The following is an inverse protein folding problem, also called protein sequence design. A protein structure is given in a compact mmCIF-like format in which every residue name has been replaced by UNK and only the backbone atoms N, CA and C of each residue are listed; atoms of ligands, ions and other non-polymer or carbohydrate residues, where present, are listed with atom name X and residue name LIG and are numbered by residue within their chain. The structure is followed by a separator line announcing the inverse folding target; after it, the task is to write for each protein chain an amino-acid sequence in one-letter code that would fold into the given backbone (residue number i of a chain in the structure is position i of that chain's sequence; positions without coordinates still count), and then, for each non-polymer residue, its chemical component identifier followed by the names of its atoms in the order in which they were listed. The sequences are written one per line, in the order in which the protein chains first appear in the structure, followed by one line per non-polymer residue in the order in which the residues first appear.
data_IF_846038305101
#
_entry.id   IF_846038305101
#
_cell.length_a   1.000
_cell.length_b   1.000
_cell.length_c   1.000
_cell.angle_alpha   90.00
_cell.angle_beta   90.00
_cell.angle_gamma   90.00
#
_symmetry.space_group_name_H-M   'P 1'
#
loop_
_entity.id
_entity.type
_entity.pdbx_description
1 polymer ?
#
# COMPACT_ATOMS: atom_id res chain seq x y z
N UNK A 1 -10.73 12.67 2.30
CA UNK A 1 -10.05 11.12 2.47
C UNK A 1 -8.67 10.76 2.47
N UNK A 2 -8.60 9.69 3.24
CA UNK A 2 -6.91 9.83 3.39
C UNK A 2 -6.69 8.73 2.47
N UNK A 3 -5.30 9.30 1.28
CA UNK A 3 -4.55 8.58 0.82
C UNK A 3 -4.64 6.84 0.98
N UNK A 4 -4.55 6.13 1.62
CA UNK A 4 -4.06 5.12 2.19
C UNK A 4 -5.40 4.64 1.79
N UNK A 5 -6.78 5.26 2.51
CA UNK A 5 -8.30 4.59 2.79
C UNK A 5 -8.88 4.68 1.00
N UNK A 6 -8.09 5.77 0.42
CA UNK A 6 -8.62 6.18 -1.29
C UNK A 6 -7.68 4.36 -1.68
N UNK A 7 -6.56 3.97 -1.83
CA UNK A 7 -6.21 2.85 -2.81
C UNK A 7 -7.26 1.61 -2.27
N UNK A 8 -7.27 1.25 -0.78
CA UNK A 8 -7.67 -0.25 -0.15
C UNK A 8 -9.57 -0.06 -0.20
N UNK A 9 -10.19 1.23 -1.21
CA UNK A 9 -11.77 1.38 -1.00
C UNK A 9 -11.91 -0.01 -2.04
N UNK A 10 -11.54 -0.34 -2.58
CA UNK A 10 -11.70 -1.03 -3.86
C UNK A 10 -11.91 -2.48 -3.53
N UNK A 11 -11.44 -2.69 -1.83
CA UNK A 11 -11.42 -4.06 -1.17
C UNK A 11 -13.06 -4.46 -0.88
N UNK A 12 -13.85 -3.31 -0.88
CA UNK A 12 -14.95 -3.75 -0.85
C UNK A 12 -15.82 -4.38 -1.98
N UNK A 13 -14.85 -4.34 -3.17
CA UNK A 13 -16.09 -4.58 -4.70
C UNK A 13 -15.03 -6.27 -4.39
N UNK A 14 -15.91 -6.62 -5.59
CA UNK A 14 -15.72 -7.92 -6.00
C UNK A 14 -13.64 -7.37 -7.01
N UNK A 15 -12.86 -8.91 -6.89
CA UNK A 15 -12.10 -8.62 -7.63
C UNK A 15 -12.48 -9.00 -9.22
N UNK A 16 -11.48 -8.73 -9.83
CA UNK A 16 -11.51 -8.94 -11.59
C UNK A 16 -10.74 -10.84 -11.55
N UNK A 17 -10.32 -10.90 -10.88
CA UNK A 17 -9.53 -12.16 -10.82
C UNK A 17 -9.22 -13.36 -9.58
N UNK A 18 -10.89 -12.79 -9.16
CA UNK A 18 -11.31 -13.83 -7.80
C UNK A 18 -10.32 -13.63 -6.77
N UNK A 19 -9.27 -12.68 -6.46
CA UNK A 19 -8.68 -12.22 -5.65
C UNK A 19 -8.38 -10.77 -5.48
N UNK A 20 -7.68 -9.90 -4.69
CA UNK A 20 -7.11 -8.99 -4.51
C UNK A 20 -5.83 -9.09 -3.98
N UNK A 21 -4.56 -8.41 -4.68
CA UNK A 21 -3.44 -8.82 -4.08
C UNK A 21 -3.05 -7.22 -3.29
N UNK A 22 -1.97 -7.30 -2.06
CA UNK A 22 -1.46 -6.49 -1.63
C UNK A 22 0.10 -6.89 -2.32
N UNK A 23 0.79 -5.33 -3.18
CA UNK A 23 2.43 -5.71 -3.41
C UNK A 23 2.62 -4.98 -2.96
N UNK A 24 4.02 -4.76 -2.21
CA UNK A 24 4.65 -4.12 -1.51
C UNK A 24 6.07 -3.67 -2.28
N UNK A 25 6.79 -2.54 -2.83
CA UNK A 25 8.06 -2.75 -3.28
C UNK A 25 8.87 -2.29 -1.93
N UNK A 26 10.20 -2.80 -2.00
CA UNK A 26 11.36 -2.84 -1.00
C UNK A 26 11.66 -1.29 -1.13
N UNK A 27 12.24 -0.56 -0.17
CA UNK A 27 12.85 0.40 -0.15
C UNK A 27 13.80 0.53 -1.15
N UNK A 28 13.81 2.11 -1.96
CA UNK A 28 14.72 1.92 -3.24
C UNK A 28 16.37 2.29 -2.68
N UNK A 29 15.98 2.64 -1.24
CA UNK A 29 17.92 2.98 -1.17
C UNK A 29 18.50 1.88 -0.40
N UNK A 30 17.82 0.93 -0.78
CA UNK A 30 18.53 -0.24 -0.49
C UNK A 30 18.73 -1.54 -1.43
N UNK A 31 17.93 -1.24 -2.81
CA UNK A 31 17.83 -1.78 -3.81
C UNK A 31 18.23 -0.59 -4.87
N UNK A 32 19.28 -0.92 -5.64
CA UNK A 32 19.46 -0.23 -6.97
C UNK A 32 19.07 -0.77 -8.55
N UNK A 33 18.52 -1.67 -8.42
CA UNK A 33 17.67 -2.15 -9.48
C UNK A 33 16.49 -2.79 -9.08
N UNK A 34 14.95 -2.12 -9.55
CA UNK A 34 13.98 -2.49 -9.01
C UNK A 34 12.64 -0.79 -9.48
N UNK A 35 12.04 -0.80 -10.06
CA UNK A 35 11.42 0.67 -10.68
C UNK A 35 12.27 1.89 -10.99
N UNK A 36 13.07 1.74 -11.65
CA UNK A 36 13.79 2.81 -12.11
C UNK A 36 13.04 4.43 -11.85
N UNK A 37 13.45 5.06 -11.54
CA UNK A 37 12.97 6.28 -10.83
C UNK A 37 11.50 6.84 -10.69
N UNK A 38 11.72 5.62 -9.55
CA UNK A 38 10.27 6.21 -8.67
C UNK A 38 10.34 7.18 -7.55
N UNK A 39 10.80 8.62 -8.22
CA UNK A 39 11.09 9.89 -7.52
C UNK A 39 11.55 9.58 -5.56
N UNK A 40 12.61 9.43 -6.16
CA UNK A 40 13.92 9.33 -4.92
C UNK A 40 13.90 10.88 -4.71
N UNK A 41 13.05 11.66 -4.69
CA UNK A 41 13.16 13.26 -5.08
C UNK A 41 13.49 14.24 -3.16
N UNK A 42 14.55 13.54 -3.34
CA UNK A 42 14.22 14.57 -1.64
C UNK A 42 13.98 13.85 -0.50
N UNK A 43 13.76 13.42 -0.46
CA UNK A 43 13.64 12.57 0.98
C UNK A 43 14.87 11.82 1.37
N UNK A 44 15.76 12.52 3.03
CA UNK A 44 16.56 12.78 3.38
C UNK A 44 16.82 11.07 3.30
N UNK A 45 18.40 10.90 3.92
CA UNK A 45 18.62 9.74 3.96
C UNK A 45 18.53 8.78 5.13
N UNK A 46 17.85 9.54 6.40
CA UNK A 46 16.98 9.21 7.03
C UNK A 46 15.70 8.94 6.98
N UNK A 47 14.90 8.64 6.34
CA UNK A 47 13.50 8.41 5.74
C UNK A 47 13.47 6.92 4.83
N UNK A 48 12.86 5.97 5.46
CA UNK A 48 12.38 4.83 4.35
C UNK A 48 10.93 4.68 3.52
N UNK A 49 11.43 4.39 2.68
CA UNK A 49 10.51 4.37 1.44
C UNK A 49 9.86 2.97 0.88
N UNK A 50 8.44 2.83 0.94
CA UNK A 50 7.92 1.59 0.23
C UNK A 50 6.75 2.35 -0.43
N UNK A 51 6.94 1.30 -1.76
CA UNK A 51 5.68 0.98 -2.23
C UNK A 51 4.55 0.58 -2.34
N UNK A 52 3.13 1.21 -1.98
CA UNK A 52 2.24 -0.17 -2.06
C UNK A 52 1.34 -0.17 -3.48
N UNK A 53 0.88 -1.19 -3.76
CA UNK A 53 -0.61 -1.49 -4.30
C UNK A 53 -1.26 -2.23 -3.80
N UNK A 54 -3.16 -2.03 -4.02
CA UNK A 54 -3.75 -3.47 -4.22
C UNK A 54 -4.08 -3.44 -5.59
N UNK A 55 -3.95 -4.39 -5.80
CA UNK A 55 -4.54 -5.17 -7.41
C UNK A 55 -5.75 -6.56 -7.38
N UNK A 56 -6.35 -6.21 -8.19
CA UNK A 56 -7.53 -6.86 -8.56
C UNK A 56 -7.30 -7.62 -9.80
N UNK A 57 -6.62 -7.35 -10.79
CA UNK A 57 -5.55 -7.78 -11.68
C UNK A 57 -4.40 -8.43 -11.57
N UNK A 58 -3.94 -8.59 -10.45
CA UNK A 58 -2.78 -9.19 -10.24
C UNK A 58 -2.37 -10.34 -10.79
N UNK A 59 -0.98 -10.11 -11.60
CA UNK A 59 -0.50 -10.98 -13.10
C UNK A 59 1.06 -11.30 -11.97
N UNK A 60 1.04 -12.24 -11.71
CA UNK A 60 2.73 -12.26 -11.13
C UNK A 60 3.90 -12.02 -12.29
N UNK A 61 2.96 -13.10 -13.55
CA UNK A 61 4.50 -12.96 -14.83
C UNK A 61 4.69 -11.73 -15.24
N UNK A 62 4.00 -10.84 -15.60
CA UNK A 62 3.94 -9.67 -15.45
C UNK A 62 4.80 -8.38 -14.85
N UNK A 63 4.12 -8.93 -13.37
CA UNK A 63 5.10 -8.40 -12.19
C UNK A 63 6.14 -8.31 -12.11
N UNK A 64 6.57 -9.20 -12.29
CA UNK A 64 8.29 -10.25 -12.34
C UNK A 64 9.28 -9.51 -13.35
N UNK A 65 8.59 -9.27 -14.58
CA UNK A 65 9.06 -9.20 -15.69
C UNK A 65 9.31 -7.35 -15.40
N UNK A 66 8.35 -6.44 -15.39
CA UNK A 66 8.36 -5.04 -14.57
C UNK A 66 9.60 -4.89 -13.02
N UNK A 67 9.15 -5.75 -12.22
CA UNK A 67 10.01 -5.50 -10.93
C UNK A 67 10.40 -6.99 -10.79
N UNK A 68 11.78 -7.46 -10.54
CA UNK A 68 12.24 -8.61 -10.00
C UNK A 68 12.65 -8.78 -8.24
N UNK A 69 11.87 -7.73 -7.54
CA UNK A 69 11.54 -7.06 -6.25
C UNK A 69 10.78 -6.34 -5.43
N UNK A 70 9.85 -7.77 -5.31
CA UNK A 70 8.43 -7.40 -4.49
C UNK A 70 7.82 -8.57 -3.24
N UNK A 71 7.36 -7.75 -2.52
CA UNK A 71 6.83 -8.52 -1.22
C UNK A 71 5.00 -8.68 -2.31
N UNK A 72 4.06 -9.34 -2.33
CA UNK A 72 3.39 -9.70 -2.44
C UNK A 72 1.99 -10.97 -1.59
N UNK A 73 1.25 -10.50 -1.74
CA UNK A 73 -0.15 -11.24 -0.63
C UNK A 73 -1.30 -11.33 -1.24
N UNK A 74 -1.70 -12.64 -1.55
CA UNK A 74 -3.47 -12.41 -2.38
C UNK A 74 -4.42 -12.91 -1.15
N UNK A 75 -5.29 -12.48 -1.26
CA UNK A 75 -6.80 -12.53 -0.39
C UNK A 75 -7.90 -13.08 -1.98
N UNK A 76 -8.35 -14.10 -1.46
CA UNK A 76 -9.56 -14.89 -2.19
C UNK A 76 -10.70 -14.48 -1.31
N UNK A 77 -10.69 -14.11 -0.65
CA UNK A 77 -12.17 -13.80 0.07
C UNK A 77 -12.85 -12.85 -0.47
N UNK A 78 -13.23 -12.17 -1.92
CA UNK A 78 -13.85 -11.31 -2.34
C UNK A 78 -15.40 -11.15 -2.12
N UNK A 79 -15.99 -10.33 -1.84
CA UNK A 79 -17.29 -9.96 -2.23
C UNK A 79 -17.88 -10.55 -3.12
N UNK A 80 -19.13 -11.34 -3.17
CA UNK A 80 -19.53 -12.34 -4.03
C UNK A 80 -20.88 -11.83 -4.94
N UNK A 81 -21.04 -10.52 -4.67
CA UNK A 81 -21.84 -9.21 -5.79
C UNK A 81 -21.20 -7.80 -5.46
N UNK A 82 -21.46 -7.21 -6.15
CA UNK A 82 -20.96 -5.74 -6.28
C UNK A 82 -22.47 -4.50 -5.56
N UNK A 83 -22.02 -4.60 -4.04
CA UNK A 83 -23.21 -4.23 -3.62
C UNK A 83 -22.67 -2.55 -3.78
N UNK A 84 -24.03 -2.75 -4.55
CA UNK A 84 -23.56 -1.28 -5.58
C UNK A 84 -23.28 0.74 -4.68
N UNK A 85 -22.24 1.07 -4.85
CA UNK A 85 -22.27 2.05 -4.21
C UNK A 85 -21.13 3.21 -5.08
N UNK A 86 -21.87 3.65 -6.11
CA UNK A 86 -21.80 4.72 -7.26
C UNK A 86 -20.44 4.80 -7.99
N UNK A 87 -19.60 5.38 -8.71
CA UNK A 87 -18.65 5.70 -9.33
C UNK A 87 -17.26 5.08 -8.44
N UNK A 88 -16.79 3.80 -8.57
CA UNK A 88 -15.79 3.60 -7.59
C UNK A 88 -14.59 3.90 -9.00
N UNK A 89 -13.53 4.61 -8.27
CA UNK A 89 -12.50 4.95 -8.65
C UNK A 89 -11.40 3.86 -8.97
N UNK A 90 -11.60 2.74 -10.22
CA UNK A 90 -11.34 1.47 -10.22
C UNK A 90 -9.42 1.17 -10.04
N UNK A 91 -9.06 2.67 -10.29
CA UNK A 91 -7.67 2.63 -10.28
C UNK A 91 -6.69 2.39 -9.13
N UNK A 92 -6.46 1.48 -9.36
CA UNK A 92 -5.34 0.40 -7.95
C UNK A 92 -4.36 1.07 -8.24
N UNK A 93 -4.03 2.64 -7.73
CA UNK A 93 -2.67 3.45 -7.90
C UNK A 93 -1.78 3.24 -6.93
N UNK A 94 -0.51 3.10 -6.81
CA UNK A 94 0.68 3.22 -6.11
C UNK A 94 0.02 4.28 -5.26
N UNK A 95 1.03 4.17 -3.95
CA UNK A 95 1.33 4.68 -2.81
C UNK A 95 2.28 4.37 -2.31
N UNK A 96 2.99 5.71 -1.87
CA UNK A 96 4.52 6.10 -1.18
C UNK A 96 3.70 5.91 0.20
N UNK A 97 5.13 4.76 1.02
CA UNK A 97 4.66 4.77 2.55
C UNK A 97 6.17 4.77 2.81
N UNK A 98 5.74 6.50 4.10
CA UNK A 98 7.35 7.20 4.05
C UNK A 98 6.96 7.15 5.96
N UNK A 99 8.41 6.54 6.44
CA UNK A 99 8.28 6.58 7.47
C UNK A 99 10.14 7.29 8.05
N UNK A 100 10.23 7.73 9.40
CA UNK A 100 11.39 8.17 9.68
C UNK A 100 12.43 6.33 10.12
N UNK A 101 13.40 6.28 9.60
CA UNK A 101 14.20 5.14 9.74
C UNK A 101 13.89 4.59 11.51
N UNK A 102 14.02 5.28 12.58
CA UNK A 102 13.87 5.75 13.62
C UNK A 102 12.66 5.58 14.49
N UNK A 103 11.78 5.73 13.69
CA UNK A 103 10.31 5.81 13.95
C UNK A 103 10.00 4.11 14.51
N UNK A 104 9.20 4.45 15.23
CA UNK A 104 8.52 2.58 15.78
C UNK A 104 7.37 2.85 16.08
N UNK A 105 6.12 2.34 16.60
CA UNK A 105 4.90 1.35 16.58
C UNK A 105 4.97 1.53 18.05
N UNK A 106 4.01 2.29 18.64
CA UNK A 106 3.74 1.62 20.34
C UNK A 106 4.22 -0.11 20.29
N UNK A 107 3.67 -1.06 19.89
CA UNK A 107 5.04 -2.33 20.43
C UNK A 107 6.27 -2.61 19.90
N UNK A 108 7.18 -1.26 19.28
CA UNK A 108 7.69 -1.42 18.79
C UNK A 108 8.37 -1.94 17.45
N UNK A 109 7.64 -1.88 16.54
CA UNK A 109 8.23 -2.85 15.15
C UNK A 109 8.19 -1.43 14.20
N UNK A 110 9.08 -1.36 13.41
CA UNK A 110 9.33 -0.66 12.21
C UNK A 110 8.59 -0.74 11.11
N UNK A 111 8.26 0.22 10.03
CA UNK A 111 7.37 0.20 8.86
C UNK A 111 7.44 -1.04 8.60
N UNK A 112 8.73 -1.74 8.08
CA UNK A 112 9.06 -2.80 7.44
C UNK A 112 8.36 -4.28 8.04
N UNK A 113 8.00 -4.09 9.30
CA UNK A 113 7.94 -5.18 9.88
C UNK A 113 6.54 -4.94 9.83
N UNK A 114 5.92 -3.79 10.05
CA UNK A 114 4.10 -3.36 9.97
C UNK A 114 4.19 -4.15 8.63
N UNK A 115 4.65 -3.54 7.80
CA UNK A 115 4.63 -3.83 6.14
C UNK A 115 4.96 -5.70 5.66
N UNK A 116 5.53 -6.31 6.96
CA UNK A 116 5.43 -7.98 6.39
C UNK A 116 4.62 -8.01 7.18
N UNK A 117 3.86 -7.77 8.75
CA UNK A 117 2.81 -8.47 8.76
C UNK A 117 0.98 -8.04 8.33
N UNK A 118 1.07 -7.18 7.44
CA UNK A 118 0.89 -6.90 6.94
C UNK A 118 0.47 -8.13 5.11
N UNK A 119 1.49 -8.21 5.24
CA UNK A 119 1.43 -9.51 3.75
C UNK A 119 1.24 -10.73 4.41
N UNK A 120 1.42 -11.19 5.82
CA UNK A 120 0.92 -12.18 6.68
C UNK A 120 -0.35 -12.00 6.51
N UNK A 121 -1.00 -11.02 7.10
CA UNK A 121 -2.49 -11.11 7.54
C UNK A 121 -3.15 -10.84 6.17
N UNK A 122 -2.64 -10.15 5.48
CA UNK A 122 -3.67 -9.75 4.38
C UNK A 122 -4.85 -11.18 3.70
N UNK A 123 -3.72 -12.29 3.58
CA UNK A 123 -4.84 -13.64 3.39
C UNK A 123 -5.63 -13.88 3.99
N UNK A 124 -6.17 -13.34 4.98
CA UNK A 124 -6.72 -13.58 6.38
C UNK A 124 -7.89 -12.89 6.61
N UNK A 125 -7.79 -11.61 6.37
CA UNK A 125 -8.91 -10.72 6.35
C UNK A 125 -10.17 -11.20 5.75
N UNK A 126 -11.51 -11.20 6.45
CA UNK A 126 -12.78 -11.48 5.55
C UNK A 126 -12.96 -9.96 4.61
N UNK A 127 -13.11 -10.09 3.31
CA UNK A 127 -13.36 -8.96 1.96
C UNK A 127 -15.12 -9.51 1.78
N UNK A 128 -15.69 -10.45 2.34
CA UNK A 128 -16.93 -11.33 1.78
C UNK A 128 -18.14 -10.20 1.70
N UNK A 129 -18.03 -9.33 2.98
CA UNK A 129 -18.84 -7.95 3.03
C UNK A 129 -18.56 -6.77 2.88
N UNK A 130 -19.26 -5.62 2.97
CA UNK A 130 -18.66 -4.35 2.75
C UNK A 130 -18.29 -3.56 4.40
N UNK A 131 -18.84 -3.96 5.35
CA UNK A 131 -18.90 -4.17 6.73
C UNK A 131 -17.07 -4.69 7.32
N UNK A 132 -16.91 -5.82 6.89
CA UNK A 132 -15.97 -6.70 7.30
C UNK A 132 -14.84 -6.21 6.31
N UNK A 133 -14.68 -6.04 5.03
CA UNK A 133 -13.58 -4.89 4.45
C UNK A 133 -13.15 -4.13 5.04
N UNK A 134 -14.47 -2.99 5.43
CA UNK A 134 -14.43 -1.95 6.45
C UNK A 134 -13.74 -1.93 7.20
N UNK A 135 -13.46 -3.08 8.34
CA UNK A 135 -12.91 -3.55 9.43
C UNK A 135 -11.30 -4.06 8.52
N UNK A 136 -11.00 -4.08 7.94
CA UNK A 136 -9.92 -5.06 7.34
C UNK A 136 -9.35 -3.62 6.80
N UNK A 137 -9.58 -2.47 6.08
CA UNK A 137 -9.32 -0.50 5.89
C UNK A 137 -8.96 -0.43 7.16
N UNK A 138 -9.72 -0.42 7.76
CA UNK A 138 -9.45 0.58 9.64
C UNK A 138 -8.35 -0.07 9.98
N UNK A 139 -7.95 -1.67 10.06
CA UNK A 139 -7.15 -2.09 10.58
C UNK A 139 -5.63 -1.81 10.49
N UNK A 140 -5.61 -1.56 8.28
CA UNK A 140 -4.43 -1.88 7.63
C UNK A 140 -4.20 0.00 7.93
N UNK A 141 -5.05 0.67 8.12
CA UNK A 141 -4.99 2.49 7.94
C UNK A 141 -4.44 2.28 9.71
N UNK A 142 -5.14 2.10 10.21
CA UNK A 142 -4.40 2.55 12.03
C UNK A 142 -2.93 2.21 11.97
N UNK A 143 -2.55 0.87 11.72
CA UNK A 143 -1.45 0.37 11.93
C UNK A 143 -0.17 1.10 11.29
N UNK A 144 -0.63 1.59 10.06
CA UNK A 144 0.47 1.82 9.02
C UNK A 144 0.68 3.58 9.61
N UNK A 145 -0.61 4.35 10.20
CA UNK A 145 -0.92 5.56 10.67
C UNK A 145 0.32 5.40 12.16
N UNK A 146 0.74 4.65 12.73
CA UNK A 146 1.42 4.80 13.78
C UNK A 146 2.80 4.74 13.87
N UNK A 147 3.22 4.27 12.55
CA UNK A 147 4.70 4.67 12.07
C UNK A 147 5.06 5.25 10.70
N UNK A 148 3.85 5.44 9.92
CA UNK A 148 4.44 6.24 8.30
C UNK A 148 3.13 7.20 7.61
N UNK A 149 3.60 8.20 7.38
CA UNK A 149 2.71 9.26 6.37
C UNK A 149 2.25 8.15 5.02
N UNK A 150 1.27 8.09 4.28
CA UNK A 150 1.14 7.78 3.54
C UNK A 150 0.69 9.20 2.22
N UNK A 151 1.39 8.80 0.91
CA UNK A 151 0.92 9.80 -0.09
C UNK A 151 1.03 9.01 -1.66
N UNK A 152 0.68 9.94 -2.01
CA UNK A 152 -0.03 9.66 -3.72
C UNK A 152 1.45 9.56 -4.53
N UNK A 153 1.28 8.43 -5.09
CA UNK A 153 3.02 8.14 -5.66
C UNK A 153 3.29 9.42 -7.09
N UNK A 154 4.47 9.85 -6.76
CA UNK A 154 4.45 10.82 -7.54
C UNK A 154 4.20 12.29 -6.77
N UNK A 155 3.65 11.95 -5.89
CA UNK A 155 3.49 13.65 -5.35
C UNK A 155 4.41 13.90 -4.23
N UNK A 156 5.19 14.86 -4.89
CA UNK A 156 6.40 15.70 -4.33
C UNK A 156 6.72 16.71 -2.73
N UNK A 157 6.53 16.65 -1.76
CA UNK A 157 6.45 17.49 -1.18
C UNK A 157 7.47 19.08 -1.53
N UNK A 158 6.82 19.67 -2.05
CA UNK A 158 7.71 21.55 -2.36
C UNK A 158 7.70 21.39 -1.24
N UNK A 159 9.05 21.89 -0.57
CA UNK A 159 10.03 22.40 0.44
C UNK A 159 9.27 23.66 0.61
N UNK A 160 9.06 23.84 1.70
CA UNK A 160 8.16 24.81 2.80
C UNK A 160 9.27 25.98 2.06
N UNK A 161 8.92 27.62 1.45
CA UNK A 161 10.04 28.40 1.06
C UNK A 161 10.00 28.94 2.92
N UNK A 162 11.07 29.06 3.61
CA UNK A 162 11.45 29.42 4.38
C UNK A 162 11.64 31.07 3.73
N UNK A 163 10.47 31.65 4.44
CA UNK A 163 10.35 33.03 4.39
C UNK A 163 11.77 33.89 4.91
N UNK A 164 12.41 34.31 4.67
CA UNK A 164 13.49 35.31 5.13
C UNK A 164 12.60 36.31 5.49
#
# INVERSE_FOLDING_TARGET
MNTLRRVLQPLKSPSSNGGWAVIITPDPTNFSRGIQSLQYNGLGPDKAVFHMKIDGKFNLDSYIEENPSFGFALNTTTAKKTVHSGPQDSRTEWVSIIAPKTSTSSDGLRVSDILLELLKEFPKYDLTSTDSAENAIDKIENRLREVATVQDFGEVESPSAEKK
#
